data_IF_125585906914
#
_entry.id   IF_125585906914
#
_cell.length_a   1.000
_cell.length_b   1.000
_cell.length_c   1.000
_cell.angle_alpha   90.00
_cell.angle_beta   90.00
_cell.angle_gamma   90.00
#
_symmetry.space_group_name_H-M   'P 1'
#
loop_
_entity.id
_entity.type
_entity.pdbx_description
1 polymer ?
#
# COMPACT_ATOMS: atom_id res chain seq x y z
N UNK A 1 -18.02 -2.08 7.36
CA UNK A 1 -17.01 -3.07 7.31
C UNK A 1 -15.35 -2.39 7.53
N UNK A 2 -15.15 -2.61 9.00
CA UNK A 2 -13.68 -2.48 9.75
C UNK A 2 -12.41 -3.50 8.55
N UNK A 3 -11.48 -2.92 8.58
CA UNK A 3 -10.37 -3.68 8.29
C UNK A 3 -8.21 -3.04 8.59
N UNK A 4 -7.93 -3.89 8.86
CA UNK A 4 -6.78 -4.06 9.65
C UNK A 4 -6.04 -4.99 9.39
N UNK A 5 -4.58 -4.70 10.13
CA UNK A 5 -4.00 -6.48 10.74
C UNK A 5 -2.98 -6.02 11.04
N UNK A 6 -2.16 -6.11 12.37
CA UNK A 6 -1.04 -6.09 13.32
C UNK A 6 0.13 -6.30 12.48
N UNK A 7 0.68 -4.91 12.44
CA UNK A 7 1.91 -5.17 12.13
C UNK A 7 3.52 -5.72 13.12
N UNK A 8 4.20 -5.76 12.81
CA UNK A 8 5.43 -6.35 13.24
C UNK A 8 6.91 -5.22 12.98
N UNK A 9 7.12 -4.31 13.72
CA UNK A 9 7.26 -4.25 15.12
C UNK A 9 5.49 -3.63 15.69
N UNK A 10 5.38 -3.47 16.71
CA UNK A 10 5.52 -4.29 17.72
C UNK A 10 5.21 -5.96 18.04
N UNK A 11 3.99 -6.23 17.37
CA UNK A 11 3.43 -7.32 17.32
C UNK A 11 4.73 -8.24 16.60
N UNK A 12 5.11 -9.32 17.64
CA UNK A 12 6.04 -10.92 16.78
C UNK A 12 5.18 -11.31 16.08
N UNK A 13 4.16 -11.50 15.81
CA UNK A 13 3.13 -12.08 14.87
C UNK A 13 2.57 -11.54 13.87
N UNK A 14 2.95 -9.98 14.23
CA UNK A 14 2.37 -9.48 13.09
C UNK A 14 2.32 -9.43 11.81
N UNK A 15 1.83 -8.75 10.71
CA UNK A 15 2.54 -8.43 9.36
C UNK A 15 4.09 -7.73 9.52
N UNK A 16 5.34 -8.01 8.56
CA UNK A 16 6.34 -7.07 9.05
C UNK A 16 5.94 -6.22 7.92
N UNK A 17 6.06 -4.83 8.25
CA UNK A 17 6.02 -3.70 7.71
C UNK A 17 6.21 -3.91 6.11
N UNK A 18 7.25 -4.36 5.66
CA UNK A 18 7.32 -4.28 3.65
C UNK A 18 6.18 -5.34 3.68
N UNK A 19 5.84 -5.94 4.57
CA UNK A 19 4.67 -6.88 3.73
C UNK A 19 3.05 -6.57 3.82
N UNK A 20 3.03 -5.65 4.95
CA UNK A 20 1.68 -4.64 5.41
C UNK A 20 1.93 -4.05 4.39
N UNK A 21 2.59 -3.09 3.73
CA UNK A 21 2.21 -2.04 3.26
C UNK A 21 1.80 -2.05 1.56
N UNK A 22 2.70 -3.83 1.09
CA UNK A 22 2.11 -3.97 -0.11
C UNK A 22 0.85 -4.90 -0.19
N UNK A 23 0.37 -5.41 1.01
CA UNK A 23 -0.85 -6.01 1.31
C UNK A 23 -2.12 -4.51 1.13
N UNK A 24 -2.22 -3.66 1.75
CA UNK A 24 -2.70 -2.69 2.57
C UNK A 24 -3.19 -2.39 1.03
N UNK A 25 -2.02 -1.58 0.31
CA UNK A 25 -2.33 -1.37 -1.29
C UNK A 25 -3.15 -2.63 -2.15
N UNK A 26 -2.76 -3.69 -2.10
CA UNK A 26 -3.51 -4.90 -2.95
C UNK A 26 -4.79 -5.17 -2.39
N UNK A 27 -5.29 -5.27 -1.25
CA UNK A 27 -6.67 -5.11 -0.61
C UNK A 27 -7.45 -3.81 -1.30
N UNK A 28 -6.89 -2.83 -1.09
CA UNK A 28 -7.99 -1.97 -1.61
C UNK A 28 -7.91 -2.36 -3.16
N UNK A 29 -7.01 -2.40 -4.17
CA UNK A 29 -7.13 -2.78 -5.48
C UNK A 29 -8.31 -3.73 -5.32
N UNK A 30 -8.19 -4.92 -4.52
CA UNK A 30 -9.20 -5.99 -5.03
C UNK A 30 -10.47 -5.60 -4.50
N UNK A 31 -10.59 -5.06 -3.10
CA UNK A 31 -11.89 -3.92 -2.85
C UNK A 31 -12.65 -3.18 -4.20
N UNK A 32 -11.71 -2.59 -4.83
CA UNK A 32 -12.35 -1.33 -5.91
C UNK A 32 -12.66 -2.74 -6.92
N UNK A 33 -11.69 -3.39 -7.32
CA UNK A 33 -12.36 -4.36 -8.33
C UNK A 33 -13.57 -5.43 -8.43
N UNK A 34 -14.05 -5.40 -7.00
CA UNK A 34 -14.80 -6.45 -6.27
C UNK A 34 -16.63 -5.37 -5.86
N UNK A 35 -15.84 -4.24 -6.38
CA UNK A 35 -17.04 -2.99 -6.48
C UNK A 35 -17.66 -2.81 -5.09
N UNK A 36 -16.65 -2.61 -3.77
CA UNK A 36 -16.74 -1.93 -2.64
C UNK A 36 -16.46 -0.76 -2.67
N UNK A 37 -17.25 0.07 -1.66
CA UNK A 37 -17.62 1.33 -2.17
C UNK A 37 -16.50 2.15 -1.05
N UNK A 38 -16.61 1.27 -0.11
CA UNK A 38 -16.14 2.35 1.19
C UNK A 38 -15.19 1.00 2.13
N UNK A 39 -13.79 1.34 2.33
CA UNK A 39 -12.86 0.56 3.39
C UNK A 39 -12.70 1.69 4.50
N UNK A 40 -13.05 0.97 6.01
CA UNK A 40 -13.09 1.61 6.99
C UNK A 40 -11.40 0.86 7.43
N UNK A 41 -10.38 1.79 8.37
CA UNK A 41 -9.87 1.53 8.30
C UNK A 41 -9.39 1.17 10.29
N UNK A 42 -9.59 -0.02 11.04
CA UNK A 42 -9.68 0.08 12.04
C UNK A 42 -8.42 0.56 13.26
N UNK A 43 -8.65 1.83 13.74
CA UNK A 43 -7.81 2.72 14.85
C UNK A 43 -6.66 3.41 14.03
N UNK A 44 -6.81 4.63 14.26
CA UNK A 44 -5.74 5.28 14.00
C UNK A 44 -4.54 5.00 14.51
N UNK A 45 -3.94 5.10 15.58
CA UNK A 45 -3.08 4.34 16.53
C UNK A 45 -3.12 2.99 17.10
N UNK A 46 -2.25 2.25 17.40
CA UNK A 46 -2.02 0.67 18.19
C UNK A 46 -2.90 0.48 19.58
N UNK A 47 -3.24 -0.21 19.84
CA UNK A 47 -4.22 0.20 21.28
C UNK A 47 -2.92 0.35 22.62
N UNK A 48 -3.45 0.55 23.41
CA UNK A 48 -2.46 0.61 24.68
C UNK A 48 -2.48 -0.43 25.04
N UNK A 49 -1.34 -1.24 25.41
CA UNK A 49 -0.54 -2.41 25.91
C UNK A 49 -0.61 -1.91 27.39
N UNK A 50 -0.90 -2.81 28.56
CA UNK A 50 -0.14 -3.02 29.65
C UNK A 50 1.01 -3.57 29.61
N UNK A 51 1.65 -3.03 30.77
CA UNK A 51 2.45 -4.09 31.18
C UNK A 51 2.55 -5.06 31.44
N UNK A 52 3.23 -6.37 30.81
CA UNK A 52 2.83 -8.05 30.95
C UNK A 52 1.61 -8.22 30.18
N UNK A 53 1.02 -7.38 29.69
CA UNK A 53 -0.01 -8.00 28.55
C UNK A 53 0.23 -8.59 27.77
N UNK A 54 -0.55 -9.62 27.10
CA UNK A 54 0.47 -10.29 25.64
C UNK A 54 -0.20 -9.24 24.29
N UNK A 55 0.55 -9.53 23.17
CA UNK A 55 0.52 -9.01 22.07
C UNK A 55 -0.97 -9.45 21.44
N UNK A 56 -1.39 -10.90 21.48
CA UNK A 56 -2.53 -11.38 21.53
C UNK A 56 -3.75 -10.89 22.05
N UNK A 57 -3.51 -10.14 23.01
CA UNK A 57 -4.71 -9.37 23.90
C UNK A 57 -4.93 -8.08 23.96
N UNK A 58 -3.82 -7.58 22.41
CA UNK A 58 -4.13 -5.94 22.05
C UNK A 58 -3.85 -6.24 20.87
N UNK A 59 -4.62 -4.74 19.84
CA UNK A 59 -4.32 -4.83 18.32
C UNK A 59 -2.97 -3.50 18.29
N UNK A 60 -2.29 -4.58 17.37
CA UNK A 60 -1.29 -3.37 17.25
C UNK A 60 -1.37 -2.88 15.37
N UNK A 61 -2.79 -2.95 14.84
CA UNK A 61 -3.08 -2.34 13.48
C UNK A 61 -3.14 -1.30 13.46
N UNK A 62 -2.66 -0.04 14.23
CA UNK A 62 -3.28 1.30 13.50
C UNK A 62 -2.30 1.64 12.73
N UNK A 63 -2.34 2.86 12.16
CA UNK A 63 -1.91 3.43 10.94
C UNK A 63 -0.30 4.04 11.60
N UNK A 64 -0.72 4.50 13.09
CA UNK A 64 0.34 4.87 13.77
C UNK A 64 1.12 3.57 15.10
N UNK A 65 2.33 3.96 15.46
CA UNK A 65 2.63 3.35 16.40
C UNK A 65 2.47 4.72 17.86
N UNK A 66 1.48 3.85 18.65
CA UNK A 66 1.27 4.13 20.37
C UNK A 66 2.81 4.90 21.12
N UNK A 67 2.44 6.44 20.73
CA UNK A 67 3.36 7.10 21.88
C UNK A 67 2.64 7.31 23.36
N UNK A 68 3.31 7.97 24.46
CA UNK A 68 2.34 8.23 25.96
C UNK A 68 1.39 8.81 25.37
N UNK A 69 1.85 9.96 24.73
CA UNK A 69 0.51 10.61 24.37
C UNK A 69 0.23 10.95 22.92
N UNK A 70 -0.75 10.89 21.88
CA UNK A 70 -1.56 11.02 20.55
C UNK A 70 0.22 11.81 19.71
N UNK A 71 0.85 13.41 20.94
CA UNK A 71 1.69 13.88 19.92
C UNK A 71 3.26 13.27 19.82
N UNK A 72 3.25 12.18 20.35
CA UNK A 72 4.46 11.45 20.38
C UNK A 72 4.09 10.20 19.52
N UNK A 73 2.81 9.54 18.97
CA UNK A 73 2.60 9.01 18.04
C UNK A 73 3.74 8.99 16.72
N UNK A 74 4.09 7.61 16.57
CA UNK A 74 4.98 7.82 15.22
C UNK A 74 4.58 6.91 14.05
N UNK A 75 4.09 7.53 12.89
CA UNK A 75 3.61 6.96 11.93
C UNK A 75 4.29 5.53 11.35
N UNK A 76 3.45 4.55 11.02
CA UNK A 76 4.36 3.43 10.47
C UNK A 76 4.01 3.21 9.03
N UNK A 77 4.77 2.70 8.25
CA UNK A 77 5.14 2.65 6.87
C UNK A 77 3.96 2.33 6.29
N UNK A 78 2.87 1.98 6.62
CA UNK A 78 1.24 0.99 6.92
C UNK A 78 0.63 2.84 5.74
N UNK A 79 1.01 3.85 6.65
CA UNK A 79 -0.08 4.98 7.02
C UNK A 79 0.62 5.35 5.30
N UNK A 80 1.88 5.27 4.57
CA UNK A 80 1.76 5.62 2.86
C UNK A 80 1.08 5.08 2.24
N UNK A 81 1.01 3.89 2.37
CA UNK A 81 0.37 2.64 1.32
C UNK A 81 -1.14 3.57 1.41
N UNK A 82 -1.51 3.16 2.60
CA UNK A 82 -3.01 3.83 2.91
C UNK A 82 -3.60 5.08 2.43
N UNK A 83 -2.71 5.88 2.61
CA UNK A 83 -2.37 7.35 2.31
C UNK A 83 -2.59 7.30 0.34
N UNK A 84 -1.67 6.85 -0.17
CA UNK A 84 -1.38 6.62 -1.47
C UNK A 84 -1.66 5.36 -2.01
N UNK A 85 -2.58 4.66 -2.03
CA UNK A 85 -2.56 3.52 -2.50
C UNK A 85 -2.29 3.24 -3.93
N UNK A 86 -1.10 2.48 -4.57
CA UNK A 86 -0.34 2.09 -6.16
C UNK A 86 -0.66 0.74 -5.72
N UNK A 87 -0.95 -0.19 -6.68
CA UNK A 87 -0.77 -1.66 -7.12
C UNK A 87 -0.36 -1.66 -8.52
N UNK A 88 0.09 -2.39 -8.70
CA UNK A 88 0.86 -3.14 -10.11
C UNK A 88 1.44 -4.90 -10.01
N UNK A 89 1.22 -5.04 -11.27
CA UNK A 89 1.52 -6.26 -11.18
C UNK A 89 1.77 -6.60 -13.04
N UNK A 90 2.71 -7.57 -13.49
CA UNK A 90 2.87 -8.22 -14.88
C UNK A 90 1.79 -8.46 -15.30
N UNK A 91 1.65 -8.31 -16.78
CA UNK A 91 0.68 -8.17 -17.87
C UNK A 91 0.70 -9.16 -18.87
N UNK A 92 1.50 -9.87 -18.35
CA UNK A 92 2.22 -10.80 -19.73
C UNK A 92 3.32 -10.78 -19.52
N UNK A 93 4.20 -11.29 -21.11
CA UNK A 93 5.33 -10.27 -21.78
C UNK A 93 5.16 -9.17 -22.00
N UNK A 94 3.99 -8.00 -22.08
CA UNK A 94 3.54 -7.19 -22.71
C UNK A 94 3.90 -5.93 -21.70
N UNK A 95 4.43 -5.85 -20.24
CA UNK A 95 4.37 -5.24 -19.37
C UNK A 95 3.96 -5.18 -18.30
N UNK A 96 3.15 -4.35 -17.54
CA UNK A 96 2.42 -4.06 -16.31
C UNK A 96 1.30 -3.48 -16.62
N UNK A 97 -0.07 -3.68 -15.66
CA UNK A 97 -0.93 -3.26 -15.06
C UNK A 97 -1.33 -2.48 -13.84
N UNK A 98 -1.83 -1.64 -13.69
CA UNK A 98 -1.76 -0.63 -12.50
C UNK A 98 -3.00 -0.05 -12.02
N UNK A 99 -3.07 0.31 -11.11
CA UNK A 99 -4.25 0.88 -10.23
C UNK A 99 -3.90 1.84 -9.20
N UNK A 100 -3.87 2.21 -8.66
CA UNK A 100 -4.37 3.50 -7.81
C UNK A 100 -5.21 4.37 -7.82
N UNK A 101 -5.14 5.31 -6.23
CA UNK A 101 -6.05 6.17 -5.89
C UNK A 101 -5.20 7.48 -5.76
N UNK A 102 -5.61 8.67 -5.67
CA UNK A 102 -4.58 10.05 -5.30
C UNK A 102 -5.05 10.06 -3.90
N UNK A 103 -3.61 10.56 -2.95
CA UNK A 103 -3.96 11.00 -1.76
C UNK A 103 -5.32 11.91 -1.42
N UNK A 104 -5.55 12.29 -1.99
CA UNK A 104 -6.82 13.77 -1.46
C UNK A 104 -7.95 13.36 -2.61
N UNK A 105 -8.40 11.89 -3.17
CA UNK A 105 -9.24 11.71 -3.56
C UNK A 105 -9.61 12.58 -4.82
N UNK A 106 -8.70 13.27 -5.31
CA UNK A 106 -9.24 14.52 -6.26
C UNK A 106 -8.26 14.28 -7.65
N UNK A 107 -9.18 14.37 -8.82
CA UNK A 107 -8.81 14.50 -10.52
C UNK A 107 -6.54 15.07 -10.02
N UNK A 108 -5.84 13.99 -10.40
CA UNK A 108 -4.81 14.75 -10.90
C UNK A 108 -3.89 13.83 -11.78
N UNK A 109 -2.98 14.60 -12.30
CA UNK A 109 -2.14 14.36 -13.50
C UNK A 109 -0.83 13.05 -12.51
N UNK A 110 -0.56 12.18 -13.46
CA UNK A 110 0.19 11.06 -12.32
C UNK A 110 1.25 10.68 -13.35
N UNK A 111 2.25 10.92 -13.07
CA UNK A 111 3.44 10.13 -13.03
C UNK A 111 3.93 8.54 -13.09
N UNK A 112 3.82 7.97 -13.95
CA UNK A 112 4.62 6.57 -13.28
C UNK A 112 5.77 6.69 -13.74
N UNK A 113 6.81 5.96 -12.53
CA UNK A 113 8.32 5.48 -12.83
C UNK A 113 8.38 4.13 -12.65
N UNK A 114 9.25 3.25 -13.28
CA UNK A 114 9.17 1.75 -12.81
C UNK A 114 10.87 1.55 -13.46
N UNK A 115 11.11 0.54 -12.76
CA UNK A 115 12.52 -0.19 -12.83
C UNK A 115 11.96 -1.75 -13.75
N UNK A 116 12.77 -1.71 -14.49
CA UNK A 116 12.77 -3.37 -15.27
C UNK A 116 12.89 -4.43 -14.71
N UNK A 117 14.16 -4.54 -13.47
CA UNK A 117 14.36 -5.41 -13.13
C UNK A 117 15.19 -5.36 -11.82
N UNK A 118 16.08 -6.08 -11.76
CA UNK A 118 16.90 -5.94 -9.98
C UNK A 118 17.60 -5.04 -10.27
N UNK A 119 18.05 -4.73 -11.29
CA UNK A 119 19.52 -4.09 -12.15
C UNK A 119 18.38 -2.82 -12.67
N UNK A 120 19.44 -1.28 -12.80
CA UNK A 120 19.32 -0.46 -13.10
C UNK A 120 18.26 0.67 -12.11
N UNK A 121 17.81 1.58 -12.80
CA UNK A 121 16.87 2.61 -11.75
C UNK A 121 15.43 2.57 -12.42
N UNK A 122 14.68 3.59 -11.61
CA UNK A 122 13.88 4.07 -12.22
C UNK A 122 13.48 5.36 -13.23
N UNK A 123 12.62 5.08 -14.36
CA UNK A 123 12.58 6.16 -14.99
C UNK A 123 11.45 6.21 -15.24
N UNK A 124 11.11 7.42 -15.78
CA UNK A 124 9.61 7.66 -16.04
C UNK A 124 8.62 6.56 -17.15
N UNK A 125 7.97 6.20 -17.37
CA UNK A 125 7.42 4.94 -18.00
C UNK A 125 5.92 5.69 -18.74
N UNK A 126 5.24 6.56 -18.06
CA UNK A 126 4.11 7.26 -19.01
C UNK A 126 3.25 8.33 -17.72
N UNK A 127 2.56 8.90 -18.16
CA UNK A 127 1.60 9.65 -17.85
C UNK A 127 0.30 9.55 -17.84
N UNK A 128 -0.71 9.15 -16.47
CA UNK A 128 -1.76 8.81 -16.64
C UNK A 128 -3.01 10.52 -16.05
N UNK A 129 -4.29 10.08 -16.51
CA UNK A 129 -4.99 10.88 -15.36
C UNK A 129 -6.16 10.62 -14.85
N UNK A 130 -6.04 10.66 -13.15
CA UNK A 130 -6.98 10.03 -12.23
C UNK A 130 -8.33 10.96 -12.39
N UNK A 131 -9.31 10.22 -12.35
CA UNK A 131 -10.96 10.55 -12.58
C UNK A 131 -10.97 11.48 -11.45
N UNK A 132 -12.72 11.59 -11.39
CA UNK A 132 -12.96 12.90 -10.34
C UNK A 132 -13.06 12.21 -8.86
N UNK A 133 -13.01 10.85 -8.85
CA UNK A 133 -12.69 9.99 -7.46
C UNK A 133 -11.49 10.06 -7.34
N UNK A 134 -10.12 10.24 -7.74
CA UNK A 134 -8.44 10.21 -7.71
C UNK A 134 -8.68 9.00 -8.26
N UNK A 135 -9.29 7.83 -8.34
CA UNK A 135 -8.47 6.56 -9.05
C UNK A 135 -7.76 6.78 -10.67
N UNK A 136 -6.94 5.86 -11.13
CA UNK A 136 -6.38 5.89 -12.36
C UNK A 136 -5.89 4.15 -11.92
N UNK A 137 -6.01 3.70 -13.44
CA UNK A 137 -5.29 2.18 -13.80
C UNK A 137 -5.62 2.36 -15.38
N UNK A 138 -5.07 1.34 -15.48
CA UNK A 138 -4.33 1.06 -17.22
C UNK A 138 -3.29 -0.09 -17.44
N UNK A 139 -2.91 -0.37 -18.26
CA UNK A 139 -1.62 -1.08 -18.69
C UNK A 139 -0.53 0.06 -19.42
N UNK A 140 0.53 -0.28 -19.06
CA UNK A 140 2.17 0.17 -19.73
C UNK A 140 2.56 -1.39 -20.46
N UNK A 141 2.31 -1.16 -22.01
CA UNK A 141 2.50 -2.13 -22.74
C UNK A 141 3.38 -1.81 -23.31
N UNK A 142 4.41 -2.25 -22.51
CA UNK A 142 6.42 -1.97 -22.92
C UNK A 142 7.20 -3.46 -22.93
N UNK A 143 7.71 -4.10 -23.36
CA UNK A 143 8.74 -4.93 -22.79
C UNK A 143 9.97 -4.91 -22.06
N UNK A 144 10.61 -6.00 -21.44
CA UNK A 144 11.77 -5.83 -20.78
C UNK A 144 11.13 -5.80 -18.78
N UNK A 145 10.54 -5.73 -18.65
CA UNK A 145 9.98 -6.00 -17.17
C UNK A 145 9.66 -7.39 -16.83
N UNK A 146 10.17 -7.25 -15.56
CA UNK A 146 10.14 -8.48 -15.01
C UNK A 146 9.59 -8.72 -13.42
N UNK A 147 9.62 -9.87 -13.11
CA UNK A 147 8.73 -10.09 -11.59
C UNK A 147 10.09 -9.27 -10.58
N UNK A 148 11.06 -9.36 -11.36
CA UNK A 148 12.25 -8.48 -9.91
C UNK A 148 11.82 -6.60 -10.62
N UNK A 149 11.04 -6.22 -10.92
CA UNK A 149 10.49 -5.25 -11.12
C UNK A 149 9.89 -4.65 -10.73
N UNK A 150 10.11 -2.82 -10.35
CA UNK A 150 8.56 -2.35 -9.56
C UNK A 150 8.36 -1.16 -9.80
N UNK A 151 7.20 -0.57 -9.97
CA UNK A 151 6.76 0.89 -10.23
C UNK A 151 6.20 1.58 -8.80
N UNK A 152 6.14 3.40 -9.26
CA UNK A 152 5.59 3.88 -8.21
C UNK A 152 5.11 4.86 -9.25
N UNK A 153 3.37 5.26 -8.49
CA UNK A 153 2.85 6.62 -8.55
C UNK A 153 3.56 7.54 -8.24
N UNK A 154 3.62 8.90 -8.99
CA UNK A 154 3.79 10.32 -8.48
C UNK A 154 2.99 11.29 -8.88
N UNK A 155 2.58 11.88 -8.19
CA UNK A 155 1.21 13.30 -8.55
C UNK A 155 2.33 14.04 -9.25
N UNK A 156 1.97 14.90 -10.36
CA UNK A 156 2.69 15.95 -10.68
C UNK A 156 2.77 16.63 -10.22
N UNK A 157 4.55 17.26 -9.27
CA UNK A 157 4.49 18.26 -8.28
C UNK A 157 4.15 18.32 -7.08
N UNK A 158 3.78 16.77 -6.87
CA UNK A 158 3.31 16.25 -5.70
C UNK A 158 3.77 14.87 -5.03
N UNK A 159 2.91 14.18 -3.80
CA UNK A 159 3.20 13.24 -3.19
C UNK A 159 3.71 11.98 -4.11
N UNK A 160 4.68 10.84 -3.62
CA UNK A 160 4.91 9.97 -4.31
C UNK A 160 4.25 8.95 -3.88
N UNK A 161 3.54 7.62 -4.36
CA UNK A 161 3.32 6.43 -3.76
C UNK A 161 4.49 5.47 -3.37
N UNK A 162 4.78 4.39 -2.30
CA UNK A 162 5.24 3.42 -2.21
C UNK A 162 5.55 2.86 -3.51
N UNK A 163 6.81 1.92 -3.80
CA UNK A 163 7.21 1.25 -5.17
C UNK A 163 6.70 -0.34 -4.82
N UNK A 164 5.72 -0.36 -5.72
CA UNK A 164 5.08 -2.01 -5.55
C UNK A 164 5.61 -2.75 -6.42
N UNK A 165 6.15 -4.07 -6.07
CA UNK A 165 6.89 -4.98 -7.31
C UNK A 165 6.09 -5.39 -7.95
N UNK A 166 6.28 -5.69 -9.10
CA UNK A 166 5.61 -6.55 -10.09
C UNK A 166 5.40 -8.01 -9.40
N UNK A 167 6.19 -8.92 -8.71
CA UNK A 167 5.98 -10.31 -8.53
C UNK A 167 4.56 -10.36 -8.21
N UNK A 168 4.15 -11.62 -7.91
CA UNK A 168 3.01 -11.90 -7.08
C UNK A 168 3.25 -11.67 -5.52
N UNK A 169 2.50 -11.63 -4.97
CA UNK A 169 2.55 -11.25 -3.26
C UNK A 169 2.68 -12.53 -2.98
N UNK A 170 3.09 -12.69 -1.76
CA UNK A 170 3.07 -14.05 -1.24
C UNK A 170 1.59 -14.48 -0.36
N UNK A 171 1.39 -15.31 -0.03
CA UNK A 171 -0.02 -15.39 1.05
C UNK A 171 1.11 -15.59 1.68
N UNK A 172 0.55 -15.34 3.40
CA UNK A 172 0.93 -15.35 4.35
C UNK A 172 -0.35 -15.47 5.62
N UNK A 173 -0.41 -16.53 6.48
CA UNK A 173 -1.99 -16.45 6.76
C UNK A 173 -1.58 -15.62 8.45
N UNK A 174 -2.35 -14.89 8.07
CA UNK A 174 -2.27 -13.66 9.36
C UNK A 174 -4.31 -13.86 9.61
N UNK A 175 -5.03 -13.98 10.95
CA UNK A 175 -6.30 -13.86 11.32
C UNK A 175 -6.42 -12.45 10.87
N UNK A 176 -7.68 -12.30 10.47
CA UNK A 176 -8.34 -11.04 10.04
C UNK A 176 -8.34 -10.71 11.31
N UNK A 177 -8.39 -9.49 11.95
CA UNK A 177 -8.29 -9.31 13.40
C UNK A 177 -7.99 -10.23 14.38
N UNK A 178 -6.90 -9.73 15.38
CA UNK A 178 -5.86 -10.06 15.85
C UNK A 178 -6.09 -11.23 16.65
#
# INVERSE_FOLDING_TARGET
TEFSWDSKPPDPGGLPARLQTRWVAQAMYMMYKSGVQMMSWFGLRDQARSAGQKWSETFESGLYLRGNTIASDRAKPVLKAFRFPFYSQLAGRRGFSFWGRTPNNQTATIDLFARRGSRGGFSRVGTVKANANGIFTGVIRRSGFTARGSVYAKVTGGQTSLAFGLWKTRDFYQPPFG
#
